data_IF_176529472704
#
_entry.id   IF_176529472704
#
_cell.length_a   1.000
_cell.length_b   1.000
_cell.length_c   1.000
_cell.angle_alpha   90.00
_cell.angle_beta   90.00
_cell.angle_gamma   90.00
#
_symmetry.space_group_name_H-M   'P 1'
#
loop_
_entity.id
_entity.type
_entity.pdbx_description
1 polymer ?
#
# COMPACT_ATOMS: atom_id res chain seq x y z
N UNK A 1 57.54 -54.99 -48.54
CA UNK A 1 57.77 -54.21 -49.86
C UNK A 1 57.29 -52.84 -49.81
N UNK A 2 57.97 -52.43 -50.54
CA UNK A 2 57.60 -50.98 -50.96
C UNK A 2 57.36 -51.42 -52.67
N UNK A 3 56.28 -51.00 -52.89
CA UNK A 3 56.70 -49.18 -53.82
C UNK A 3 55.61 -48.35 -53.58
N UNK A 4 55.01 -47.02 -53.87
CA UNK A 4 56.19 -46.48 -54.86
C UNK A 4 55.21 -44.94 -55.04
N UNK A 5 56.21 -43.69 -55.32
CA UNK A 5 55.63 -42.51 -54.91
C UNK A 5 55.58 -42.42 -56.53
N UNK A 6 54.94 -41.91 -57.16
CA UNK A 6 55.33 -40.64 -58.22
C UNK A 6 54.52 -39.30 -57.63
N UNK A 7 55.66 -38.36 -58.49
CA UNK A 7 55.53 -37.20 -59.12
C UNK A 7 55.12 -35.86 -58.64
N UNK A 8 56.42 -35.90 -57.98
CA UNK A 8 56.69 -34.10 -58.39
C UNK A 8 55.55 -33.49 -59.81
N UNK A 9 55.09 -32.63 -59.55
CA UNK A 9 55.10 -30.99 -60.55
C UNK A 9 54.99 -29.79 -60.00
N UNK A 10 56.26 -29.11 -60.01
CA UNK A 10 56.68 -28.19 -59.39
C UNK A 10 56.15 -27.03 -60.97
N UNK A 11 55.63 -25.54 -60.71
CA UNK A 11 55.52 -25.15 -61.24
C UNK A 11 54.58 -23.68 -60.40
N UNK A 12 55.60 -22.61 -59.87
CA UNK A 12 55.17 -21.67 -59.45
C UNK A 12 54.60 -20.27 -60.28
N UNK A 13 54.32 -19.10 -59.88
CA UNK A 13 53.47 -18.65 -58.87
C UNK A 13 52.19 -17.34 -59.48
N UNK A 14 51.40 -16.96 -59.55
CA UNK A 14 50.59 -15.98 -59.76
C UNK A 14 49.35 -15.90 -59.18
N UNK A 15 48.85 -15.35 -57.97
CA UNK A 15 48.23 -14.38 -57.85
C UNK A 15 46.46 -14.34 -58.48
N UNK A 16 45.48 -14.84 -57.53
CA UNK A 16 44.22 -13.64 -57.60
C UNK A 16 43.63 -14.69 -56.10
N UNK A 17 43.01 -13.62 -55.80
CA UNK A 17 41.39 -13.43 -54.86
C UNK A 17 41.44 -13.87 -53.54
N UNK A 18 41.79 -13.66 -52.59
CA UNK A 18 40.21 -12.73 -51.91
C UNK A 18 39.51 -14.05 -50.78
N UNK A 19 38.87 -13.87 -49.92
CA UNK A 19 38.73 -14.36 -48.78
C UNK A 19 38.52 -15.76 -48.47
N UNK A 20 38.53 -16.03 -47.66
CA UNK A 20 37.94 -16.00 -45.76
C UNK A 20 38.91 -16.34 -44.46
N UNK A 21 39.12 -15.33 -44.33
CA UNK A 21 39.80 -15.74 -42.73
C UNK A 21 38.69 -16.63 -41.46
N UNK A 22 38.87 -17.66 -41.10
CA UNK A 22 37.67 -18.25 -40.74
C UNK A 22 37.86 -17.78 -38.83
N UNK A 23 37.40 -16.82 -38.67
CA UNK A 23 37.07 -15.92 -37.23
C UNK A 23 36.12 -16.84 -36.51
N UNK A 24 36.94 -17.87 -35.29
CA UNK A 24 36.00 -18.75 -34.44
C UNK A 24 35.15 -17.44 -33.62
N UNK A 25 34.00 -17.42 -33.61
CA UNK A 25 32.96 -16.91 -32.83
C UNK A 25 32.66 -17.48 -31.30
N UNK A 26 33.54 -17.21 -30.44
CA UNK A 26 33.20 -17.66 -29.23
C UNK A 26 31.85 -16.84 -28.98
N UNK A 27 30.63 -17.90 -29.10
CA UNK A 27 29.84 -17.39 -28.37
C UNK A 27 29.84 -16.97 -27.10
N UNK A 28 29.62 -15.77 -26.63
CA UNK A 28 29.65 -15.49 -25.08
C UNK A 28 28.21 -16.06 -24.26
N UNK A 29 28.66 -16.34 -23.53
CA UNK A 29 27.42 -16.93 -23.23
C UNK A 29 27.01 -15.50 -21.67
N UNK A 30 26.27 -14.79 -21.82
CA UNK A 30 25.63 -13.67 -21.33
C UNK A 30 25.16 -14.23 -19.26
N UNK A 31 26.01 -13.47 -18.65
CA UNK A 31 25.23 -13.73 -17.33
C UNK A 31 24.11 -13.98 -17.03
N UNK A 32 23.01 -15.04 -17.38
CA UNK A 32 22.02 -14.82 -16.43
C UNK A 32 21.74 -13.96 -15.34
N UNK A 33 20.84 -13.16 -15.44
CA UNK A 33 20.80 -11.67 -14.51
C UNK A 33 19.22 -12.21 -13.74
N UNK A 34 19.98 -12.94 -12.62
CA UNK A 34 18.40 -12.97 -11.68
C UNK A 34 18.03 -11.82 -11.44
N UNK A 35 17.09 -11.60 -11.38
CA UNK A 35 16.29 -10.18 -11.29
C UNK A 35 16.01 -10.32 -9.99
N UNK A 36 16.07 -9.28 -9.02
CA UNK A 36 15.42 -9.30 -7.64
C UNK A 36 13.87 -10.07 -7.96
N UNK A 37 13.75 -10.75 -6.89
CA UNK A 37 12.59 -10.90 -6.49
C UNK A 37 11.40 -9.74 -6.13
N UNK A 38 10.52 -9.17 -6.60
CA UNK A 38 9.85 -8.59 -6.77
C UNK A 38 8.59 -8.94 -5.63
N UNK A 39 8.42 -8.60 -4.40
CA UNK A 39 7.46 -9.16 -3.36
C UNK A 39 6.64 -8.07 -3.76
N UNK A 40 5.23 -8.53 -4.67
CA UNK A 40 4.38 -7.93 -5.14
C UNK A 40 3.50 -7.72 -3.93
N UNK A 41 3.77 -6.72 -2.52
CA UNK A 41 3.02 -6.72 -1.60
C UNK A 41 1.95 -6.19 -2.32
N UNK A 42 0.68 -6.48 -1.84
CA UNK A 42 -0.66 -6.30 -2.08
C UNK A 42 -0.93 -4.92 -2.00
N UNK A 43 -1.21 -3.91 -2.51
CA UNK A 43 -1.49 -2.49 -2.95
C UNK A 43 -2.21 -2.54 -1.37
N UNK A 44 -1.54 -1.36 -0.31
CA UNK A 44 -2.50 -0.97 0.51
C UNK A 44 -3.50 -0.20 0.25
N UNK A 45 -5.25 -1.04 0.21
CA UNK A 45 -6.00 -0.35 -0.47
C UNK A 45 -6.44 1.07 0.67
N UNK A 46 -5.77 2.17 0.37
CA UNK A 46 -6.24 3.65 1.12
C UNK A 46 -7.46 4.07 0.01
N UNK A 47 -8.52 3.84 0.32
CA UNK A 47 -9.53 5.13 -0.89
C UNK A 47 -10.64 4.45 -0.20
N UNK A 48 -11.20 6.38 -0.31
CA UNK A 48 -12.27 6.37 -0.01
C UNK A 48 -13.94 6.16 -0.85
N UNK A 49 -12.86 5.17 -2.38
CA UNK A 49 -13.94 4.96 -3.21
C UNK A 49 -13.14 3.30 -3.88
N UNK A 50 -14.21 2.74 -3.89
CA UNK A 50 -14.13 1.14 -4.06
C UNK A 50 -13.20 0.68 -5.59
N UNK A 51 -11.93 0.49 -6.00
CA UNK A 51 -11.25 0.13 -6.78
C UNK A 51 -10.32 1.44 -7.12
N UNK A 52 -9.87 2.69 -6.57
CA UNK A 52 -8.77 3.53 -6.91
C UNK A 52 -8.01 2.25 -6.04
N UNK A 53 -6.94 2.10 -6.26
CA UNK A 53 -5.54 2.04 -5.01
C UNK A 53 -4.27 2.93 -4.90
N UNK A 54 -4.68 3.11 -3.69
CA UNK A 54 -3.29 3.99 -3.39
C UNK A 54 -2.58 3.60 -2.00
N UNK A 55 -0.90 3.23 -2.67
CA UNK A 55 -0.12 2.25 -1.77
C UNK A 55 0.12 3.50 -0.97
N UNK A 56 0.75 3.02 0.66
CA UNK A 56 0.99 3.26 1.67
C UNK A 56 2.78 4.35 0.99
N UNK A 57 3.05 3.53 0.38
CA UNK A 57 4.81 4.01 -0.13
C UNK A 57 4.30 5.22 -1.00
N UNK A 58 3.12 5.70 -1.59
CA UNK A 58 2.85 6.80 -2.20
C UNK A 58 2.56 8.01 -2.00
N UNK A 59 1.98 7.69 -0.60
CA UNK A 59 1.51 8.94 0.32
C UNK A 59 2.74 9.67 0.68
N UNK A 60 2.40 10.61 0.20
CA UNK A 60 3.35 12.29 0.93
C UNK A 60 2.92 11.98 2.14
N UNK A 61 2.11 11.13 2.73
CA UNK A 61 1.49 11.82 4.15
C UNK A 61 1.32 10.72 5.67
N UNK A 62 1.86 10.72 6.73
CA UNK A 62 2.16 9.45 7.33
C UNK A 62 0.62 9.12 8.05
N UNK A 63 0.58 7.80 6.95
CA UNK A 63 -1.00 7.12 6.91
C UNK A 63 -0.34 5.72 7.72
N UNK A 64 -1.56 5.87 8.56
CA UNK A 64 -1.35 4.96 9.95
C UNK A 64 -2.60 3.54 9.40
N UNK A 65 -1.87 2.50 10.01
CA UNK A 65 -2.89 1.88 9.47
C UNK A 65 -2.84 0.57 10.55
N UNK A 66 -4.71 -0.17 10.93
CA UNK A 66 -4.71 -1.24 11.82
C UNK A 66 -5.55 -1.98 10.82
N UNK A 67 -5.13 -3.56 11.05
CA UNK A 67 -5.77 -4.66 10.16
C UNK A 67 -6.19 -5.20 11.37
N UNK A 68 -7.50 -6.31 10.85
CA UNK A 68 -8.07 -7.27 12.05
C UNK A 68 -7.35 -7.96 12.82
N UNK A 69 -6.36 -8.61 12.70
CA UNK A 69 -5.22 -9.06 13.67
C UNK A 69 -4.80 -8.41 14.65
N UNK A 70 -4.35 -7.13 13.94
CA UNK A 70 -3.58 -6.54 15.04
C UNK A 70 -4.96 -5.62 16.30
N UNK A 71 -5.84 -5.46 15.48
CA UNK A 71 -7.56 -4.93 15.91
C UNK A 71 -8.00 -6.30 17.02
N UNK A 72 -7.73 -7.39 16.45
CA UNK A 72 -8.02 -8.31 17.92
C UNK A 72 -6.81 -8.64 19.18
N UNK A 73 -5.77 -8.89 18.49
CA UNK A 73 -4.91 -8.89 19.40
C UNK A 73 -4.68 -7.37 20.47
N UNK A 74 -5.23 -6.53 19.73
CA UNK A 74 -5.38 -5.28 20.70
C UNK A 74 -6.26 -5.15 22.36
N UNK A 75 -7.48 -6.23 22.11
CA UNK A 75 -8.07 -6.29 23.11
C UNK A 75 -9.23 -5.27 23.40
N UNK A 76 -9.28 -4.34 22.56
CA UNK A 76 -9.96 -2.96 22.39
C UNK A 76 -11.48 -3.86 22.62
N UNK A 77 -12.40 -3.07 23.04
CA UNK A 77 -13.99 -3.22 23.30
C UNK A 77 -14.61 -2.14 22.26
N UNK A 78 -13.68 -1.36 21.66
CA UNK A 78 -14.27 0.14 21.11
C UNK A 78 -13.37 0.20 19.70
N UNK A 79 -13.53 0.49 18.72
CA UNK A 79 -13.06 1.02 17.50
C UNK A 79 -12.17 2.34 17.95
N UNK A 80 -12.36 3.56 18.44
CA UNK A 80 -12.04 4.23 19.23
C UNK A 80 -10.69 4.02 19.88
N UNK A 81 -11.09 3.14 21.09
CA UNK A 81 -9.92 2.40 21.91
C UNK A 81 -8.94 1.56 21.06
N UNK A 82 -9.08 1.07 20.06
CA UNK A 82 -7.93 0.60 19.42
C UNK A 82 -7.50 1.25 18.47
N UNK A 83 -8.03 2.17 17.87
CA UNK A 83 -6.86 3.57 17.20
C UNK A 83 -6.23 4.79 18.76
N UNK A 84 -7.06 4.71 19.79
CA UNK A 84 -5.93 5.01 20.67
C UNK A 84 -4.68 4.40 21.11
N UNK A 85 -4.81 2.93 21.24
CA UNK A 85 -3.66 2.20 21.38
C UNK A 85 -2.95 1.99 20.41
N UNK A 86 -2.89 1.73 19.65
CA UNK A 86 -2.23 1.16 17.97
C UNK A 86 -2.03 2.72 17.26
N UNK A 87 -2.85 4.02 17.39
CA UNK A 87 -2.55 4.97 16.09
C UNK A 87 -1.35 5.93 17.07
N UNK A 88 -0.85 6.52 16.74
CA UNK A 88 0.03 7.88 17.07
C UNK A 88 -0.98 9.20 16.86
N UNK A 89 -1.06 10.02 18.22
CA UNK A 89 -1.19 11.07 18.13
C UNK A 89 -2.89 11.11 18.18
N UNK A 90 -3.70 10.24 18.20
CA UNK A 90 -5.04 10.22 18.77
C UNK A 90 -4.93 9.61 20.19
N UNK A 91 -5.90 10.33 20.71
CA UNK A 91 -6.16 10.44 22.02
C UNK A 91 -7.95 10.10 21.96
N UNK A 92 -8.65 9.19 23.00
CA UNK A 92 -10.11 9.25 23.41
C UNK A 92 -10.28 9.64 24.44
N UNK A 93 -11.57 10.62 24.48
CA UNK A 93 -12.32 10.93 25.50
C UNK A 93 -13.63 10.05 26.03
N UNK A 94 -13.86 10.04 27.18
CA UNK A 94 -14.90 9.32 27.71
C UNK A 94 -15.85 10.86 28.52
N UNK A 95 -17.06 10.73 28.48
CA UNK A 95 -17.83 11.93 28.82
C UNK A 95 -18.95 11.24 29.93
N UNK A 96 -19.27 9.65 29.20
CA UNK A 96 -20.58 9.47 29.88
C UNK A 96 -20.44 7.95 30.48
N UNK A 97 -18.43 7.38 30.69
CA UNK A 97 -18.71 6.12 30.94
C UNK A 97 -18.69 4.80 29.72
N UNK A 98 -19.04 5.53 28.60
CA UNK A 98 -19.41 4.28 27.59
C UNK A 98 -18.79 4.59 26.95
N UNK A 99 -17.72 3.17 26.33
CA UNK A 99 -16.87 2.88 25.66
C UNK A 99 -17.26 2.69 24.02
N UNK A 100 -18.43 3.07 23.59
CA UNK A 100 -18.78 3.00 22.65
C UNK A 100 -19.25 4.69 21.87
N UNK A 101 -19.39 5.49 23.19
CA UNK A 101 -19.54 6.94 22.86
C UNK A 101 -18.59 8.17 23.14
N UNK A 102 -17.13 7.10 22.97
CA UNK A 102 -16.13 8.01 22.70
C UNK A 102 -16.10 9.53 21.83
N UNK A 103 -15.19 10.46 22.13
CA UNK A 103 -14.57 11.00 21.02
C UNK A 103 -13.31 10.83 21.07
N UNK A 104 -12.89 10.74 19.59
CA UNK A 104 -11.52 10.74 18.94
C UNK A 104 -10.98 11.53 18.69
N UNK A 105 -9.70 12.47 19.34
CA UNK A 105 -9.53 13.46 19.26
C UNK A 105 -8.07 12.87 18.44
N UNK A 106 -8.06 13.47 17.30
CA UNK A 106 -6.38 13.48 16.57
C UNK A 106 -6.08 14.19 16.06
N UNK A 107 -4.82 15.11 16.43
CA UNK A 107 -4.49 16.41 16.64
C UNK A 107 -4.91 17.80 16.50
N UNK A 108 -5.89 17.67 17.54
CA UNK A 108 -7.05 18.61 17.87
C UNK A 108 -7.94 18.80 16.92
N UNK A 109 -8.30 18.08 16.02
CA UNK A 109 -9.62 17.56 15.93
C UNK A 109 -10.15 16.57 16.02
N UNK A 110 -11.77 16.39 15.99
CA UNK A 110 -12.56 15.52 16.87
C UNK A 110 -13.21 14.59 15.64
N UNK A 111 -13.55 13.76 15.76
CA UNK A 111 -14.63 12.69 15.97
C UNK A 111 -15.38 11.97 16.77
N UNK A 112 -16.61 12.72 17.06
CA UNK A 112 -17.25 12.28 18.01
C UNK A 112 -18.81 12.15 17.72
N UNK A 113 -19.64 11.68 18.84
CA UNK A 113 -20.68 10.61 18.43
C UNK A 113 -21.90 12.46 19.18
N UNK A 114 -21.18 12.95 19.67
CA UNK A 114 -21.82 14.16 20.46
C UNK A 114 -21.63 15.41 19.66
N UNK A 115 -22.95 15.90 19.73
CA UNK A 115 -23.02 17.05 18.57
C UNK A 115 -22.76 18.43 19.74
N UNK A 116 -22.13 19.00 18.63
CA UNK A 116 -21.60 20.45 19.35
C UNK A 116 -20.09 20.38 19.86
N UNK A 117 -19.60 18.90 19.14
CA UNK A 117 -17.97 19.17 19.39
C UNK A 117 -17.11 19.35 17.58
N UNK A 118 -15.78 20.31 18.60
CA UNK A 118 -15.31 20.73 17.03
C UNK A 118 -15.29 19.60 15.77
N UNK A 119 -15.51 19.80 15.08
CA UNK A 119 -15.33 18.64 13.60
C UNK A 119 -13.87 18.83 12.77
N UNK A 120 -13.73 18.26 12.30
CA UNK A 120 -12.36 17.75 11.30
C UNK A 120 -11.94 16.66 10.75
N UNK A 121 -12.48 15.48 11.60
CA UNK A 121 -12.02 14.38 10.67
C UNK A 121 -13.45 13.72 10.03
N UNK A 122 -13.17 13.08 8.80
CA UNK A 122 -13.85 12.56 8.41
C UNK A 122 -14.18 10.78 8.21
N UNK A 123 -14.81 9.94 8.52
CA UNK A 123 -15.58 8.68 8.50
C UNK A 123 -15.79 8.17 7.67
N UNK A 124 -15.39 7.07 6.83
CA UNK A 124 -15.67 6.36 5.43
C UNK A 124 -15.72 5.16 5.94
N UNK A 125 -16.76 4.25 5.60
CA UNK A 125 -17.17 2.87 5.85
C UNK A 125 -17.68 2.46 4.41
N UNK A 126 -16.47 1.64 3.95
CA UNK A 126 -16.21 0.70 2.45
C UNK A 126 -16.30 1.87 1.20
N UNK A 127 -15.96 3.34 1.80
CA UNK A 127 -15.78 4.35 0.53
C UNK A 127 -17.06 5.22 1.03
N UNK A 128 -18.22 4.62 1.77
CA UNK A 128 -19.25 5.77 1.97
C UNK A 128 -18.77 6.53 3.03
N UNK A 129 -19.08 7.87 3.17
CA UNK A 129 -18.74 8.92 3.98
C UNK A 129 -20.19 8.52 5.33
N UNK A 130 -19.95 8.24 6.51
CA UNK A 130 -20.41 8.08 7.58
C UNK A 130 -20.86 8.94 8.76
N UNK A 131 -20.29 9.59 8.54
CA UNK A 131 -20.41 11.23 9.64
C UNK A 131 -21.49 12.27 9.04
N UNK A 132 -22.05 11.93 10.30
CA UNK A 132 -23.87 12.68 10.10
C UNK A 132 -24.16 13.72 9.52
N UNK A 133 -25.35 14.20 8.54
CA UNK A 133 -25.24 15.37 7.87
C UNK A 133 -25.23 16.81 8.72
N UNK A 134 -26.16 16.40 9.96
CA UNK A 134 -26.06 17.72 11.12
C UNK A 134 -25.22 17.14 11.66
N UNK A 135 -24.14 18.27 12.05
CA UNK A 135 -23.09 18.36 13.23
C UNK A 135 -22.01 17.30 13.14
N UNK A 136 -21.69 16.45 12.06
CA UNK A 136 -20.84 15.85 11.45
C UNK A 136 -20.29 14.64 12.59
N UNK A 137 -20.96 14.29 12.96
CA UNK A 137 -21.30 13.67 14.06
C UNK A 137 -20.62 11.50 13.61
N UNK A 138 -19.82 11.01 13.96
CA UNK A 138 -19.87 9.70 14.09
C UNK A 138 -20.34 8.90 14.90
N UNK A 139 -21.00 7.94 14.59
CA UNK A 139 -21.23 6.83 15.65
C UNK A 139 -20.87 5.51 15.53
N UNK A 140 -19.67 5.51 16.69
CA UNK A 140 -19.07 4.13 16.74
C UNK A 140 -19.47 3.02 17.13
N UNK A 141 -20.79 3.24 17.39
CA UNK A 141 -21.55 1.92 18.21
C UNK A 141 -22.18 1.14 17.33
N UNK A 142 -22.34 1.77 15.81
CA UNK A 142 -22.58 1.06 14.89
C UNK A 142 -21.31 0.10 14.01
N UNK A 143 -20.16 0.32 14.34
CA UNK A 143 -19.10 0.05 13.57
C UNK A 143 -18.45 -1.68 15.00
N UNK A 144 -19.23 -2.72 14.80
CA UNK A 144 -18.08 -3.80 15.31
C UNK A 144 -17.31 -4.08 15.19
N UNK A 145 -15.83 -4.28 15.99
CA UNK A 145 -14.67 -4.43 15.81
C UNK A 145 -14.72 -5.91 14.97
N UNK A 146 -15.51 -6.63 15.06
CA UNK A 146 -15.64 -8.20 14.58
C UNK A 146 -16.40 -7.77 13.14
N UNK A 147 -16.29 -6.92 12.60
CA UNK A 147 -16.86 -6.74 11.30
C UNK A 147 -15.57 -6.47 10.87
N UNK A 148 -15.00 -5.58 11.26
CA UNK A 148 -13.75 -4.41 10.65
C UNK A 148 -12.50 -5.68 9.88
N UNK A 149 -12.63 -5.30 8.81
CA UNK A 149 -11.08 -5.98 7.90
C UNK A 149 -9.90 -5.03 8.26
N UNK A 150 -9.96 -3.66 7.90
CA UNK A 150 -8.89 -2.62 8.39
C UNK A 150 -9.36 -1.96 7.86
N UNK A 151 -8.61 -0.53 9.35
CA UNK A 151 -8.92 0.67 9.53
C UNK A 151 -7.22 1.49 8.76
N UNK A 152 -7.73 2.39 8.04
CA UNK A 152 -6.42 3.59 7.34
C UNK A 152 -6.96 5.08 8.10
N UNK A 153 -5.89 5.58 8.65
CA UNK A 153 -6.09 7.07 9.19
C UNK A 153 -4.95 7.73 8.20
N UNK A 154 -5.66 8.41 7.26
CA UNK A 154 -4.82 9.86 6.57
C UNK A 154 -4.95 11.35 7.03
N UNK A 155 -3.51 11.40 7.64
CA UNK A 155 -3.50 12.85 8.22
C UNK A 155 -3.95 13.82 6.85
N UNK A 156 -3.99 14.86 7.51
CA UNK A 156 -3.86 16.31 7.07
C UNK A 156 -5.22 15.94 5.94
N UNK A 157 -5.58 17.77 5.30
CA UNK A 157 -6.42 17.81 4.40
C UNK A 157 -6.07 17.04 3.04
N UNK A 158 -7.22 16.38 2.43
CA UNK A 158 -6.86 15.57 1.57
C UNK A 158 -8.32 15.80 0.82
N UNK A 159 -7.97 16.05 -0.76
CA UNK A 159 -9.31 16.98 -1.43
C UNK A 159 -9.99 15.58 -2.27
N UNK A 160 -9.47 14.54 -1.95
CA UNK A 160 -10.17 13.43 -2.19
C UNK A 160 -11.53 12.88 -1.21
N UNK A 161 -11.23 13.43 0.11
CA UNK A 161 -12.45 12.86 1.10
C UNK A 161 -13.06 13.46 1.82
N UNK A 162 -13.62 15.41 0.67
CA UNK A 162 -14.83 16.02 0.79
C UNK A 162 -14.50 17.11 1.79
N UNK A 163 -15.72 17.17 1.95
CA UNK A 163 -16.19 18.42 2.76
C UNK A 163 -15.06 18.39 4.43
N UNK A 164 -14.87 19.17 5.04
CA UNK A 164 -15.06 18.89 6.53
C UNK A 164 -13.59 17.91 6.95
N UNK A 165 -12.96 17.57 6.09
CA UNK A 165 -11.66 16.61 6.19
C UNK A 165 -10.55 17.67 6.71
N UNK A 166 -10.40 18.29 7.81
CA UNK A 166 -9.42 18.89 8.10
C UNK A 166 -7.77 18.88 8.45
N UNK A 167 -8.54 17.75 9.88
CA UNK A 167 -7.63 17.26 10.43
C UNK A 167 -7.29 15.86 9.64
N UNK A 168 -7.81 15.60 8.96
CA UNK A 168 -7.56 13.72 8.38
C UNK A 168 -9.22 13.29 8.27
N UNK A 169 -8.92 11.61 7.26
CA UNK A 169 -9.68 10.94 6.93
C UNK A 169 -9.28 9.44 7.61
N UNK A 170 -10.15 8.88 8.39
CA UNK A 170 -10.43 7.39 8.61
C UNK A 170 -11.11 6.52 7.71
N UNK A 171 -10.50 5.82 6.88
CA UNK A 171 -11.14 4.85 6.30
C UNK A 171 -11.21 3.25 6.89
N UNK A 172 -12.79 2.84 6.69
CA UNK A 172 -13.05 1.82 7.72
C UNK A 172 -13.23 0.47 6.58
N UNK A 173 -12.62 -0.39 6.38
CA UNK A 173 -12.96 -1.08 5.42
C UNK A 173 -13.51 -2.75 6.35
N UNK A 174 -15.14 -3.06 5.87
CA UNK A 174 -15.12 -4.43 6.29
C UNK A 174 -15.18 -5.36 5.78
N UNK A 175 -15.06 -6.66 6.39
CA UNK A 175 -15.12 -7.79 5.92
C UNK A 175 -16.13 -8.82 4.48
N UNK A 176 -15.53 -8.79 3.98
CA UNK A 176 -16.30 -9.63 3.03
C UNK A 176 -17.08 -10.90 3.12
#
# INVERSE_FOLDING_TARGET
MKPSCPRTFRLTPAALALLSASTVVCAQEEPVKELPTVEIRAPRMITPLPGVVFDEQQSTSNVQSLTADELQQSGAVSLTEAMNLQFQSVNVNDYAGNPFQQDLNFRGFAASPLIGTPQGLSVYLDGVRINEAFGDVVNWDLMPNIAILRMDLLPGSNPMFGHNTLGGAISVNTKS
#
